data_IF_322025400255
#
_entry.id   IF_322025400255
#
_cell.length_a   1.000
_cell.length_b   1.000
_cell.length_c   1.000
_cell.angle_alpha   90.00
_cell.angle_beta   90.00
_cell.angle_gamma   90.00
#
_symmetry.space_group_name_H-M   'P 1'
#
loop_
_entity.id
_entity.type
_entity.pdbx_description
1 polymer ?
#
# COMPACT_ATOMS: atom_id res chain seq x y z
N UNK A 1 0.17 -8.81 -22.68
CA UNK A 1 -1.33 -9.02 -21.90
C UNK A 1 -2.22 -9.92 -22.14
N UNK A 2 -2.77 -10.68 -21.71
CA UNK A 2 -3.99 -11.24 -22.29
C UNK A 2 -5.06 -10.61 -22.85
N UNK A 3 -5.95 -10.49 -24.39
CA UNK A 3 -6.70 -10.04 -24.36
C UNK A 3 -8.31 -11.16 -24.30
N UNK A 4 -8.36 -12.03 -23.69
CA UNK A 4 -9.35 -12.69 -23.59
C UNK A 4 -9.15 -13.48 -22.50
N UNK A 5 -10.14 -14.02 -21.68
CA UNK A 5 -10.12 -15.10 -20.81
C UNK A 5 -9.11 -16.33 -21.25
N UNK A 6 -9.76 -16.91 -22.70
CA UNK A 6 -9.21 -18.26 -22.96
C UNK A 6 -7.48 -18.29 -22.99
N UNK A 7 -7.31 -16.78 -23.25
CA UNK A 7 -5.73 -16.82 -23.45
C UNK A 7 -5.06 -16.59 -22.19
N UNK A 8 -5.78 -15.90 -20.84
CA UNK A 8 -5.36 -16.08 -19.48
C UNK A 8 -5.01 -17.42 -19.45
N UNK A 9 -6.06 -17.86 -19.16
CA UNK A 9 -6.02 -19.26 -19.12
C UNK A 9 -5.20 -20.20 -19.41
N UNK A 10 -5.10 -20.42 -20.71
CA UNK A 10 -4.08 -20.70 -21.56
C UNK A 10 -2.81 -20.75 -21.11
N UNK A 11 -1.94 -19.45 -20.98
CA UNK A 11 -1.46 -19.25 -20.59
C UNK A 11 -0.52 -19.36 -19.13
N UNK A 12 -1.64 -19.01 -18.16
CA UNK A 12 -1.46 -19.58 -16.51
C UNK A 12 -1.15 -20.72 -16.69
N UNK A 13 -2.45 -21.69 -17.23
CA UNK A 13 -1.48 -23.56 -17.11
C UNK A 13 -0.23 -23.88 -17.64
N UNK A 14 -0.31 -23.10 -19.05
CA UNK A 14 1.25 -23.35 -19.61
C UNK A 14 2.40 -22.31 -18.41
N UNK A 15 1.89 -21.49 -17.48
CA UNK A 15 2.95 -20.54 -16.52
C UNK A 15 3.75 -20.12 -17.17
N UNK A 16 3.46 -19.63 -18.87
CA UNK A 16 4.07 -18.49 -19.64
C UNK A 16 3.41 -17.19 -19.22
N UNK A 17 4.65 -16.77 -17.68
CA UNK A 17 4.03 -15.72 -16.90
C UNK A 17 4.28 -14.44 -17.53
N UNK A 18 5.73 -14.40 -18.38
CA UNK A 18 6.11 -13.69 -19.20
C UNK A 18 4.92 -12.77 -20.30
N UNK A 19 3.85 -13.68 -20.67
CA UNK A 19 3.02 -12.68 -21.31
C UNK A 19 1.42 -12.48 -20.68
N UNK A 20 1.35 -13.30 -19.59
CA UNK A 20 0.86 -12.22 -18.38
C UNK A 20 1.23 -10.92 -17.69
N UNK A 21 2.12 -10.97 -17.81
CA UNK A 21 2.67 -9.77 -16.31
C UNK A 21 3.60 -9.01 -17.11
N UNK A 22 3.44 -7.54 -16.83
CA UNK A 22 4.17 -6.78 -17.15
C UNK A 22 5.32 -6.31 -16.03
N UNK A 23 6.72 -5.80 -16.25
CA UNK A 23 7.81 -5.70 -15.15
C UNK A 23 7.34 -4.08 -15.17
N UNK A 24 7.17 -3.52 -13.87
CA UNK A 24 7.07 -2.07 -13.87
C UNK A 24 8.16 -1.47 -13.11
N UNK A 25 9.34 -0.83 -13.67
CA UNK A 25 10.07 -0.47 -12.53
C UNK A 25 9.44 0.67 -11.54
N UNK A 26 9.80 0.38 -10.49
CA UNK A 26 9.45 0.69 -9.05
C UNK A 26 10.22 1.71 -9.13
N UNK A 27 10.48 3.34 -8.49
CA UNK A 27 10.91 4.80 -8.39
C UNK A 27 10.57 4.36 -6.65
N UNK A 28 11.68 5.14 -6.45
CA UNK A 28 11.49 5.43 -4.81
C UNK A 28 10.65 6.08 -4.84
N UNK A 29 10.07 6.35 -3.51
CA UNK A 29 8.73 7.14 -3.41
C UNK A 29 7.29 7.18 -4.37
N UNK A 30 7.33 6.40 -5.17
CA UNK A 30 6.26 5.74 -5.91
C UNK A 30 4.82 4.98 -5.64
N UNK A 31 4.29 6.06 -6.06
CA UNK A 31 2.81 5.53 -5.60
C UNK A 31 2.18 4.42 -7.09
N UNK A 32 1.24 3.58 -6.57
CA UNK A 32 0.79 2.65 -7.38
C UNK A 32 -0.43 2.26 -7.05
N UNK A 33 -1.86 2.57 -7.37
CA UNK A 33 -2.80 2.09 -7.35
C UNK A 33 -3.55 0.88 -7.97
N UNK A 34 -3.48 -0.02 -6.97
CA UNK A 34 -3.94 -1.52 -8.01
C UNK A 34 -5.18 -1.46 -8.03
N UNK A 35 -6.48 -1.65 -9.00
CA UNK A 35 -7.64 -1.95 -8.76
C UNK A 35 -7.71 -3.70 -8.25
N UNK A 36 -8.94 -3.74 -7.72
CA UNK A 36 -9.76 -5.17 -7.26
C UNK A 36 -9.49 -5.93 -8.86
N UNK A 37 -9.16 -7.20 -9.19
CA UNK A 37 -8.81 -7.99 -10.21
C UNK A 37 -8.17 -7.76 -10.90
N UNK A 38 -6.98 -6.81 -10.44
CA UNK A 38 -5.92 -6.88 -11.06
C UNK A 38 -4.53 -8.23 -10.45
N UNK A 39 -4.40 -8.42 -11.81
CA UNK A 39 -3.26 -9.95 -11.53
C UNK A 39 -1.62 -9.25 -11.40
N UNK A 40 -0.99 -8.70 -10.09
CA UNK A 40 -0.38 -8.25 -9.47
C UNK A 40 1.07 -9.37 -8.96
N UNK A 41 2.45 -9.24 -8.69
CA UNK A 41 2.96 -9.55 -8.19
C UNK A 41 4.33 -8.01 -7.57
N UNK A 42 4.65 -8.43 -6.11
CA UNK A 42 5.80 -7.56 -5.41
C UNK A 42 7.18 -8.14 -5.93
N UNK A 43 7.91 -7.68 -6.88
CA UNK A 43 9.61 -8.28 -6.89
C UNK A 43 10.57 -8.32 -6.04
N UNK A 44 11.15 -9.10 -6.24
CA UNK A 44 12.27 -8.89 -5.35
C UNK A 44 13.40 -7.78 -5.14
N UNK A 45 13.44 -7.15 -3.51
CA UNK A 45 14.20 -6.58 -3.18
C UNK A 45 13.38 -4.79 -3.41
N UNK A 46 11.65 -4.91 -3.71
CA UNK A 46 11.40 -4.11 -3.42
C UNK A 46 10.48 -4.01 -2.31
N UNK A 47 10.40 -2.53 -1.18
CA UNK A 47 9.96 -2.78 -0.37
C UNK A 47 8.93 -1.27 0.02
N UNK A 48 7.85 -1.65 0.05
CA UNK A 48 6.23 -1.21 0.08
C UNK A 48 5.47 -1.33 1.46
N UNK A 49 4.75 0.25 1.63
CA UNK A 49 3.89 0.30 2.48
C UNK A 49 2.88 -0.09 1.74
N UNK A 50 1.92 -0.56 2.15
CA UNK A 50 0.72 -1.34 1.48
C UNK A 50 -0.77 -1.17 2.07
N UNK A 51 -1.29 -0.03 2.34
CA UNK A 51 -2.45 0.02 2.18
C UNK A 51 -3.50 -1.06 1.35
N UNK A 52 -4.50 -1.74 2.03
CA UNK A 52 -5.79 -2.34 1.13
C UNK A 52 -7.38 -2.25 1.83
N UNK A 53 -8.36 -2.27 1.07
CA UNK A 53 -9.21 -2.44 1.78
C UNK A 53 -9.58 -3.95 2.73
N UNK A 54 -9.98 -3.52 3.52
CA UNK A 54 -10.03 -4.94 4.42
C UNK A 54 -11.12 -5.92 3.48
N UNK A 55 -10.92 -7.04 3.37
CA UNK A 55 -11.53 -7.95 2.84
C UNK A 55 -10.99 -9.30 2.91
N UNK A 56 -11.59 -10.13 3.83
CA UNK A 56 -11.67 -11.97 3.96
C UNK A 56 -10.66 -12.67 2.86
N UNK A 57 -10.71 -12.02 1.97
CA UNK A 57 -10.37 -12.75 0.94
C UNK A 57 -9.43 -12.54 -0.06
N UNK A 58 -7.93 -13.29 -0.08
CA UNK A 58 -7.28 -12.90 -1.11
C UNK A 58 -7.06 -14.24 -1.94
N UNK A 59 -7.43 -14.12 -3.53
CA UNK A 59 -6.71 -14.73 -4.34
C UNK A 59 -5.45 -14.93 -4.79
N UNK A 60 -5.35 -16.23 -4.75
CA UNK A 60 -3.44 -16.47 -5.37
C UNK A 60 -3.99 -17.34 -6.22
N UNK A 61 -3.23 -17.24 -7.68
CA UNK A 61 -2.90 -17.65 -8.89
C UNK A 61 -1.43 -18.70 -8.50
N UNK A 62 -0.56 -18.00 -8.16
CA UNK A 62 0.42 -18.94 -7.95
C UNK A 62 1.30 -18.18 -6.55
N UNK A 63 1.88 -19.11 -5.90
CA UNK A 63 2.47 -18.23 -4.49
C UNK A 63 4.38 -19.08 -4.79
N UNK A 64 4.90 -19.37 -6.07
CA UNK A 64 6.13 -19.39 -6.50
C UNK A 64 6.63 -20.95 -5.53
N UNK A 65 5.98 -21.93 -5.59
CA UNK A 65 5.55 -22.80 -4.45
C UNK A 65 6.35 -22.85 -3.46
N UNK A 66 6.52 -21.70 -2.40
CA UNK A 66 6.58 -21.59 -1.25
C UNK A 66 5.95 -22.37 -0.44
N UNK A 67 7.11 -23.14 0.62
CA UNK A 67 6.40 -23.28 1.79
C UNK A 67 6.22 -22.53 3.00
N UNK A 68 5.03 -22.54 3.42
CA UNK A 68 4.87 -21.98 4.77
C UNK A 68 5.60 -22.42 5.99
N UNK A 69 6.14 -21.65 6.64
CA UNK A 69 7.12 -21.97 7.79
C UNK A 69 6.13 -22.34 8.75
N UNK A 70 5.41 -22.29 8.90
CA UNK A 70 4.38 -22.28 10.31
C UNK A 70 3.54 -23.82 9.93
N UNK A 71 2.97 -24.24 8.69
CA UNK A 71 2.33 -25.48 8.60
C UNK A 71 3.00 -26.46 7.56
N UNK A 72 4.16 -25.91 7.15
CA UNK A 72 5.24 -27.17 6.43
C UNK A 72 4.74 -27.01 5.38
N UNK A 73 3.74 -26.65 4.49
CA UNK A 73 2.75 -27.31 3.30
C UNK A 73 2.66 -25.63 2.35
N UNK A 74 2.89 -26.11 0.98
CA UNK A 74 2.29 -24.78 -0.01
C UNK A 74 1.42 -24.43 0.83
N UNK A 75 1.52 -22.85 0.41
CA UNK A 75 -0.20 -22.21 0.45
C UNK A 75 -0.96 -22.47 -0.81
N UNK A 76 -1.90 -22.04 -0.12
CA UNK A 76 -3.45 -22.78 -1.40
C UNK A 76 -3.57 -21.58 -2.11
N UNK A 77 -3.70 -22.03 -3.78
CA UNK A 77 -4.18 -21.16 -4.95
C UNK A 77 -5.27 -21.64 -5.15
N UNK A 78 -5.83 -20.36 -5.54
CA UNK A 78 -7.71 -20.24 -5.82
C UNK A 78 -7.59 -20.10 -7.56
N UNK A 79 -6.86 -20.63 -8.28
CA UNK A 79 -6.67 -20.72 -9.75
C UNK A 79 -8.13 -20.20 -10.28
N UNK A 80 -9.32 -21.13 -10.21
CA UNK A 80 -11.14 -21.00 -10.34
C UNK A 80 -12.02 -19.40 -10.53
N UNK A 81 -11.58 -19.08 -9.19
CA UNK A 81 -11.70 -17.93 -8.32
C UNK A 81 -10.71 -16.86 -9.18
N UNK A 82 -9.63 -17.15 -9.41
CA UNK A 82 -8.94 -15.67 -10.08
C UNK A 82 -9.43 -15.98 -11.79
N UNK A 83 -9.79 -17.10 -12.34
CA UNK A 83 -10.30 -16.98 -13.50
C UNK A 83 -11.57 -16.12 -13.49
N UNK A 84 -12.48 -16.07 -12.68
CA UNK A 84 -13.51 -15.70 -12.71
C UNK A 84 -13.54 -14.48 -12.22
N UNK A 85 -12.82 -13.54 -11.57
CA UNK A 85 -12.56 -12.56 -10.97
C UNK A 85 -11.24 -11.34 -11.30
N UNK A 86 -10.73 -11.78 -12.35
CA UNK A 86 -9.60 -10.89 -12.96
C UNK A 86 -9.86 -10.46 -14.16
N UNK A 87 -9.92 -9.03 -14.14
CA UNK A 87 -9.91 -8.10 -15.33
C UNK A 87 -9.24 -8.60 -16.39
N UNK A 88 -10.14 -8.68 -17.53
CA UNK A 88 -9.39 -8.76 -18.68
C UNK A 88 -9.86 -8.37 -19.85
N UNK A 89 -9.49 -7.13 -20.75
CA UNK A 89 -8.22 -6.95 -20.63
C UNK A 89 -8.10 -6.23 -19.54
N UNK A 90 -6.64 -6.06 -18.65
CA UNK A 90 -6.35 -5.55 -17.86
C UNK A 90 -5.87 -3.94 -18.09
N UNK A 91 -6.46 -3.28 -17.20
CA UNK A 91 -5.71 -1.67 -17.51
C UNK A 91 -4.67 -1.45 -17.60
N UNK A 92 -3.74 -0.70 -18.41
CA UNK A 92 -2.51 -0.26 -17.73
C UNK A 92 -2.26 0.41 -16.95
N UNK A 93 -1.79 0.26 -16.01
CA UNK A 93 -1.51 0.91 -14.48
C UNK A 93 -0.48 1.38 -14.30
N UNK A 94 0.09 2.47 -14.11
CA UNK A 94 1.72 3.19 -13.66
C UNK A 94 1.79 4.12 -12.69
N UNK A 95 3.30 3.78 -11.76
CA UNK A 95 3.44 4.65 -10.88
C UNK A 95 3.28 6.14 -10.98
N UNK A 96 2.62 6.67 -9.84
CA UNK A 96 2.61 8.07 -9.97
C UNK A 96 3.36 8.68 -9.15
N UNK A 97 4.36 10.28 -9.23
CA UNK A 97 4.86 10.70 -7.92
C UNK A 97 3.72 12.10 -7.84
N UNK A 98 3.87 12.16 -6.69
CA UNK A 98 3.42 13.22 -6.15
C UNK A 98 4.09 14.10 -5.69
N UNK A 99 3.86 15.69 -6.07
CA UNK A 99 4.62 17.11 -5.06
C UNK A 99 4.44 16.77 -3.61
N UNK A 100 5.59 17.07 -2.87
CA UNK A 100 5.01 17.84 -1.22
C UNK A 100 5.05 18.80 -1.13
N UNK A 101 4.48 19.36 -0.61
CA UNK A 101 4.58 20.76 0.24
C UNK A 101 4.43 21.11 1.81
N UNK A 102 5.23 21.97 2.17
CA UNK A 102 5.82 22.25 3.23
C UNK A 102 5.24 23.07 4.78
N UNK A 103 4.32 22.18 5.64
CA UNK A 103 3.60 22.61 6.46
C UNK A 103 3.78 22.41 7.71
N UNK A 104 4.01 23.11 8.90
CA UNK A 104 4.11 23.30 10.28
C UNK A 104 5.78 22.70 10.27
N UNK A 105 6.68 22.56 9.68
CA UNK A 105 7.98 21.56 10.03
C UNK A 105 8.02 20.32 9.13
N UNK A 106 6.52 19.80 8.81
CA UNK A 106 6.61 18.44 7.83
C UNK A 106 6.26 19.35 6.71
N UNK A 107 7.66 18.26 5.93
CA UNK A 107 7.34 18.03 4.57
C UNK A 107 6.39 16.97 4.32
N UNK A 108 4.98 16.89 3.68
CA UNK A 108 3.97 16.38 3.26
C UNK A 108 3.65 16.21 2.10
N UNK A 109 3.88 15.00 1.73
CA UNK A 109 3.04 14.41 -0.09
C UNK A 109 1.93 13.56 0.15
N UNK A 110 0.90 14.42 -0.52
CA UNK A 110 -0.62 13.56 0.10
C UNK A 110 -0.53 12.47 -1.12
N UNK A 111 -0.70 11.26 -1.32
CA UNK A 111 -0.79 9.88 -2.06
C UNK A 111 -2.24 10.29 -2.70
N UNK A 112 -3.43 9.82 -1.50
CA UNK A 112 -4.86 9.58 -1.81
C UNK A 112 -5.73 10.14 -0.57
N UNK A 113 -6.68 10.79 -0.54
CA UNK A 113 -7.59 11.09 -0.11
C UNK A 113 -8.98 11.40 -0.40
N UNK A 114 -9.47 10.17 -0.74
CA UNK A 114 -11.30 9.48 -1.36
C UNK A 114 -11.95 9.48 -0.30
N UNK A 115 -13.27 10.15 -0.34
CA UNK A 115 -14.67 9.50 0.14
C UNK A 115 -14.63 8.35 0.40
N UNK A 116 -15.00 7.34 1.20
CA UNK A 116 -15.18 6.40 1.15
C UNK A 116 -14.48 5.05 1.03
N UNK A 117 -13.18 5.86 0.81
CA UNK A 117 -11.82 5.31 0.73
C UNK A 117 -10.71 5.36 1.41
N UNK A 118 -9.72 5.49 1.69
CA UNK A 118 -8.55 5.61 2.75
C UNK A 118 -7.96 6.97 2.13
N UNK A 119 -7.42 7.47 3.70
CA UNK A 119 -6.31 8.62 3.03
C UNK A 119 -4.75 7.81 3.49
N UNK A 120 -3.83 8.59 2.27
CA UNK A 120 -2.82 8.33 2.95
C UNK A 120 -1.97 9.50 2.54
N UNK A 121 -1.18 10.16 3.49
CA UNK A 121 -0.03 11.05 3.12
C UNK A 121 0.98 10.18 3.95
N UNK A 122 1.99 10.88 3.85
CA UNK A 122 3.60 10.92 4.07
C UNK A 122 4.30 12.03 4.50
N UNK A 123 4.41 12.22 5.75
CA UNK A 123 5.44 13.05 6.37
C UNK A 123 6.49 12.97 7.07
N UNK A 124 7.24 14.19 6.57
CA UNK A 124 8.84 13.82 6.58
C UNK A 124 9.35 14.96 7.97
N UNK A 125 9.73 14.35 8.64
CA UNK A 125 10.25 15.41 9.99
C UNK A 125 11.40 15.65 9.90
N UNK A 126 12.43 16.48 9.95
CA UNK A 126 13.87 16.53 10.25
C UNK A 126 13.84 16.99 11.93
N UNK A 127 13.28 17.84 12.66
CA UNK A 127 13.66 18.30 13.44
C UNK A 127 12.53 18.54 14.11
N UNK A 128 11.38 18.73 14.33
CA UNK A 128 10.17 19.45 14.78
C UNK A 128 9.49 19.65 13.52
N UNK A 129 7.98 19.28 14.07
CA UNK A 129 6.86 19.46 13.29
C UNK A 129 5.27 19.66 13.85
N UNK A 130 4.43 20.02 13.03
CA UNK A 130 3.27 19.70 13.35
C UNK A 130 2.62 19.23 12.28
N UNK A 131 1.67 18.58 12.78
CA UNK A 131 0.06 18.62 11.70
C UNK A 131 -1.20 18.14 12.13
N UNK A 132 -2.22 18.70 11.74
CA UNK A 132 -2.95 18.77 11.75
C UNK A 132 -4.29 17.92 11.46
N UNK A 133 -4.74 16.80 11.80
CA UNK A 133 -5.62 16.20 11.49
C UNK A 133 -7.01 15.29 12.14
N UNK A 134 -7.96 15.56 11.93
CA UNK A 134 -9.26 15.43 12.45
C UNK A 134 -9.64 14.57 13.21
N UNK A 135 -9.57 13.48 11.99
CA UNK A 135 -9.88 11.83 11.75
C UNK A 135 -8.94 10.69 12.53
N UNK A 136 -9.65 9.72 12.96
CA UNK A 136 -8.76 9.08 13.66
C UNK A 136 -7.47 8.34 12.31
N UNK A 137 -6.39 8.14 12.86
CA UNK A 137 -5.08 8.10 12.18
C UNK A 137 -4.09 6.78 12.73
N UNK A 138 -3.57 6.11 11.66
CA UNK A 138 -2.40 5.29 12.03
C UNK A 138 -1.09 5.86 11.58
N UNK A 139 -0.03 6.38 12.49
CA UNK A 139 1.26 6.75 12.04
C UNK A 139 2.32 5.56 12.07
N UNK A 140 2.53 5.40 10.92
CA UNK A 140 3.66 4.35 10.77
C UNK A 140 5.14 5.03 10.38
N UNK A 141 6.23 4.68 10.93
CA UNK A 141 7.48 5.34 11.29
C UNK A 141 7.76 4.27 10.26
N UNK A 142 8.39 4.68 8.89
CA UNK A 142 8.58 3.72 7.96
C UNK A 142 10.70 3.91 7.37
N UNK A 143 10.84 5.03 8.44
CA UNK A 143 12.21 5.42 9.09
C UNK A 143 12.47 6.34 9.58
N UNK A 144 13.85 6.16 10.86
CA UNK A 144 14.37 7.04 11.13
C UNK A 144 13.62 6.82 12.92
N UNK A 145 13.21 7.46 13.91
CA UNK A 145 13.13 7.75 15.01
C UNK A 145 12.18 9.22 15.52
N UNK A 146 11.97 9.24 16.70
CA UNK A 146 11.57 10.89 17.17
C UNK A 146 9.89 10.18 18.27
N UNK A 147 9.17 11.63 18.57
CA UNK A 147 8.15 11.16 19.22
C UNK A 147 6.79 12.09 18.56
N UNK A 148 5.79 11.03 18.94
CA UNK A 148 4.07 11.55 18.12
C UNK A 148 3.83 12.42 19.74
N UNK A 149 3.70 13.73 20.29
CA UNK A 149 2.77 14.04 21.21
C UNK A 149 4.17 13.66 22.70
N UNK A 150 5.09 13.51 22.18
CA UNK A 150 6.29 12.73 23.41
C UNK A 150 5.74 11.07 23.49
N UNK A 151 4.87 10.65 22.54
CA UNK A 151 4.74 9.04 22.50
C UNK A 151 6.35 8.29 21.92
N UNK A 152 7.42 8.28 21.89
CA UNK A 152 8.74 7.56 21.22
C UNK A 152 7.51 6.71 20.33
N UNK A 153 8.53 7.05 19.10
CA UNK A 153 8.22 5.89 17.72
C UNK A 153 9.75 5.46 16.81
N UNK A 154 10.01 4.13 16.68
CA UNK A 154 10.78 4.59 15.49
C UNK A 154 10.54 3.53 14.60
N UNK A 155 11.23 3.13 13.22
CA UNK A 155 11.21 2.64 12.27
C UNK A 155 10.43 1.40 12.75
N UNK A 156 9.21 0.80 12.05
CA UNK A 156 8.60 -0.68 11.86
C UNK A 156 7.63 -0.31 13.10
N UNK A 157 7.27 0.55 13.47
CA UNK A 157 6.47 0.96 14.86
C UNK A 157 5.26 1.93 14.12
N UNK A 158 3.76 1.65 14.75
CA UNK A 158 2.76 1.99 14.57
C UNK A 158 1.81 2.64 15.85
N UNK A 159 1.45 4.09 15.58
CA UNK A 159 0.67 4.34 16.98
C UNK A 159 -0.88 5.03 15.92
N UNK A 160 -1.88 4.02 16.72
CA UNK A 160 -3.21 4.84 16.50
C UNK A 160 -3.18 6.06 17.21
N UNK A 161 -4.31 7.25 16.74
CA UNK A 161 -4.51 8.13 17.22
C UNK A 161 -5.61 8.26 16.98
N UNK A 162 -6.73 8.56 18.04
CA UNK A 162 -7.89 8.54 17.82
C UNK A 162 -8.06 9.95 17.25
N UNK A 163 -10.07 10.07 16.92
CA UNK A 163 -10.69 11.21 16.02
C UNK A 163 -10.43 12.64 16.87
N UNK A 164 -10.13 13.59 16.72
CA UNK A 164 -10.61 14.79 17.17
C UNK A 164 -9.16 15.25 18.23
N UNK A 165 -8.17 14.54 17.95
CA UNK A 165 -6.90 14.79 18.87
C UNK A 165 -6.10 15.87 19.08
N UNK A 166 -6.46 17.02 18.11
CA UNK A 166 -5.67 18.48 17.72
C UNK A 166 -4.85 18.23 16.85
N UNK A 167 -3.65 18.90 17.31
CA UNK A 167 -2.90 19.04 16.47
C UNK A 167 -1.45 18.21 17.09
N UNK A 168 -0.90 16.88 15.85
CA UNK A 168 -0.18 16.16 16.32
C UNK A 168 1.46 16.93 16.02
N UNK A 169 2.12 16.82 17.86
CA UNK A 169 3.53 17.38 17.44
C UNK A 169 4.68 16.54 17.70
N UNK A 170 5.72 16.72 16.60
CA UNK A 170 6.17 15.43 15.99
C UNK A 170 8.04 15.90 16.40
N UNK A 171 8.58 15.69 16.94
CA UNK A 171 10.14 15.76 17.25
C UNK A 171 11.03 14.48 16.71
N UNK A 172 12.10 14.90 16.33
CA UNK A 172 13.09 13.80 15.58
C UNK A 172 13.13 13.98 14.34
N UNK A 173 14.14 12.34 13.71
CA UNK A 173 14.51 12.93 12.38
C UNK A 173 13.24 11.37 11.93
N UNK A 174 12.13 11.79 11.36
CA UNK A 174 12.04 10.61 10.87
C UNK A 174 10.94 10.53 9.88
N UNK A 175 10.13 9.59 8.93
CA UNK A 175 9.76 9.34 7.94
C UNK A 175 8.07 8.60 8.28
N UNK A 176 6.83 8.99 8.36
CA UNK A 176 5.74 9.08 9.00
C UNK A 176 5.06 8.18 7.64
N UNK A 177 4.21 7.67 7.68
CA UNK A 177 2.82 7.15 6.66
C UNK A 177 1.91 7.50 7.48
N UNK A 178 0.55 8.46 7.12
CA UNK A 178 0.20 8.73 8.33
C UNK A 178 -1.47 8.12 6.88
N UNK A 179 -2.15 7.03 7.64
CA UNK A 179 -3.10 6.10 7.15
C UNK A 179 -4.31 6.38 7.65
N UNK A 180 -5.03 6.75 7.25
CA UNK A 180 -6.97 7.27 7.80
C UNK A 180 -8.16 6.30 6.47
N UNK A 181 -9.37 6.60 7.11
CA UNK A 181 -10.48 6.25 6.83
C UNK A 181 -11.12 7.62 6.32
N UNK A 182 -11.46 8.16 5.45
CA UNK A 182 -12.50 9.47 4.96
C UNK A 182 -14.04 8.74 4.78
N UNK A 183 -14.91 9.08 5.50
CA UNK A 183 -16.47 8.88 5.75
C UNK A 183 -16.70 9.84 4.34
N UNK A 184 -17.82 8.80 3.82
CA UNK A 184 -18.15 9.35 2.31
C UNK A 184 -19.63 10.76 2.59
N UNK A 185 -19.92 10.34 4.08
CA UNK A 185 -20.49 11.46 4.48
C UNK A 185 -20.44 13.07 5.25
N UNK A 186 -19.17 13.27 5.25
CA UNK A 186 -18.41 14.42 6.03
C UNK A 186 -17.27 15.00 5.04
#
# INVERSE_FOLDING_TARGET
>A
MAGSKEEFIEWTLKKEWKKLLRYLWTPVDGFINIPTGTLHAIGKGVLTYNISRNADLTLRLYDYDRIDPSTHKKREIQPQEVFENVNIPDKKIEFQMFPASYEFGCKVTRYWDEPGLYTLFRLQIDENGKFLHDRFAFYTCVKGKGTINGIPIRQGETVFVPACMGWMYFKGNMDLFLASYRNENV
#
